data_IF_324183226987
#
_entry.id   IF_324183226987
#
_cell.length_a   1.000
_cell.length_b   1.000
_cell.length_c   1.000
_cell.angle_alpha   90.00
_cell.angle_beta   90.00
_cell.angle_gamma   90.00
#
_symmetry.space_group_name_H-M   'P 1'
#
loop_
_entity.id
_entity.type
_entity.pdbx_description
1 polymer ?
#
# COMPACT_ATOMS: atom_id res chain seq x y z
N UNK A 1 18.30 1.64 -8.39
CA UNK A 1 17.98 2.57 -7.30
C UNK A 1 18.03 4.15 -7.93
N UNK A 2 19.03 4.46 -9.21
CA UNK A 2 19.37 5.87 -9.73
C UNK A 2 17.99 6.30 -10.60
N UNK A 3 17.02 5.54 -11.46
CA UNK A 3 16.10 6.07 -11.96
C UNK A 3 14.80 6.30 -11.51
N UNK A 4 14.43 5.59 -10.47
CA UNK A 4 13.31 6.33 -9.91
C UNK A 4 13.15 7.10 -8.88
N UNK A 5 14.45 7.60 -8.22
CA UNK A 5 14.98 8.77 -7.28
C UNK A 5 14.89 9.88 -8.25
N UNK A 6 15.20 9.92 -9.56
CA UNK A 6 15.22 10.87 -10.64
C UNK A 6 13.89 11.09 -11.18
N UNK A 7 12.81 9.95 -11.42
CA UNK A 7 11.65 9.97 -12.26
C UNK A 7 10.77 10.55 -11.38
N UNK A 8 10.66 10.00 -9.87
CA UNK A 8 9.93 10.24 -8.87
C UNK A 8 9.97 12.10 -8.93
N UNK A 9 11.14 12.34 -8.05
CA UNK A 9 11.61 13.69 -8.02
C UNK A 9 10.92 14.82 -9.26
N UNK A 10 11.28 14.01 -10.50
CA UNK A 10 10.64 15.13 -11.69
C UNK A 10 9.09 15.08 -11.40
N UNK A 11 8.55 13.91 -11.15
CA UNK A 11 7.01 13.47 -10.89
C UNK A 11 6.50 15.01 -9.49
N UNK A 12 7.32 14.87 -8.50
CA UNK A 12 7.23 15.66 -7.33
C UNK A 12 7.49 17.21 -7.62
N UNK A 13 8.39 17.46 -8.53
CA UNK A 13 8.53 19.05 -9.20
C UNK A 13 7.63 19.03 -9.90
N UNK A 14 6.92 18.48 -11.16
CA UNK A 14 6.05 19.08 -11.97
C UNK A 14 4.59 19.06 -11.39
N UNK A 15 4.49 17.88 -10.52
CA UNK A 15 2.70 18.03 -9.27
C UNK A 15 3.04 19.02 -9.09
N UNK A 16 3.87 19.77 -8.00
CA UNK A 16 4.08 21.17 -7.55
C UNK A 16 3.64 22.02 -8.54
N UNK A 17 4.52 22.38 -9.53
CA UNK A 17 4.73 23.23 -10.09
C UNK A 17 2.48 23.62 -11.23
N UNK A 18 2.33 22.35 -11.31
CA UNK A 18 1.10 22.05 -11.91
C UNK A 18 0.15 23.08 -10.75
N UNK A 19 -0.02 22.14 -9.75
CA UNK A 19 -0.43 22.58 -8.51
C UNK A 19 -0.70 24.31 -8.36
N UNK A 20 0.57 24.74 -8.31
CA UNK A 20 0.68 26.46 -7.92
C UNK A 20 0.21 27.26 -9.39
N UNK A 21 0.47 26.76 -11.09
CA UNK A 21 -0.29 27.01 -11.84
C UNK A 21 -1.73 27.27 -11.97
N UNK A 22 -2.56 26.36 -10.99
CA UNK A 22 -3.93 26.08 -11.31
C UNK A 22 -4.48 26.94 -9.71
N UNK A 23 -3.73 27.23 -8.73
CA UNK A 23 -3.79 28.35 -8.03
C UNK A 23 -3.62 29.56 -8.04
N UNK A 24 -2.70 29.47 -8.77
CA UNK A 24 -3.05 31.57 -9.11
C UNK A 24 -4.02 31.66 -10.50
N UNK A 25 -4.50 30.23 -11.24
CA UNK A 25 -5.81 30.14 -12.19
C UNK A 25 -6.88 30.44 -10.94
N UNK A 26 -7.36 29.83 -10.04
CA UNK A 26 -8.36 29.89 -9.23
C UNK A 26 -8.47 31.02 -8.60
N UNK A 27 -6.99 31.71 -8.52
CA UNK A 27 -6.89 33.28 -7.87
C UNK A 27 -7.73 33.98 -8.56
N UNK A 28 -7.30 34.64 -9.49
CA UNK A 28 -7.79 35.02 -10.94
C UNK A 28 -9.13 34.85 -10.99
N UNK A 29 -9.30 33.92 -11.09
CA UNK A 29 -10.94 33.69 -11.15
C UNK A 29 -11.79 33.99 -9.87
N UNK A 30 -11.11 34.16 -9.13
CA UNK A 30 -11.90 34.18 -7.14
C UNK A 30 -11.77 35.91 -7.38
N UNK A 31 -11.69 36.81 -8.44
CA UNK A 31 -11.82 38.10 -8.08
C UNK A 31 -13.03 38.48 -9.24
N UNK A 32 -13.78 37.47 -10.07
CA UNK A 32 -14.92 37.23 -10.41
C UNK A 32 -15.59 36.83 -8.97
N UNK A 33 -15.85 36.28 -8.38
CA UNK A 33 -16.43 35.66 -6.75
C UNK A 33 -16.82 37.06 -5.84
N UNK A 34 -15.95 37.71 -5.76
CA UNK A 34 -15.54 38.37 -4.74
C UNK A 34 -17.03 40.02 -4.88
N UNK A 35 -17.25 39.93 -6.23
CA UNK A 35 -18.48 40.89 -6.43
C UNK A 35 -19.85 40.92 -5.20
N UNK A 36 -20.03 39.46 -4.62
CA UNK A 36 -21.10 39.30 -3.89
C UNK A 36 -20.55 38.75 -2.31
N UNK A 37 -20.69 39.24 -1.34
CA UNK A 37 -20.65 39.46 0.13
C UNK A 37 -20.84 38.05 0.49
N UNK A 38 -19.43 37.02 0.90
CA UNK A 38 -19.88 35.67 1.58
C UNK A 38 -20.54 35.40 3.30
N UNK A 39 -21.28 34.62 2.63
CA UNK A 39 -22.19 34.65 4.14
C UNK A 39 -21.17 34.14 5.25
N UNK A 40 -21.50 34.43 6.33
CA UNK A 40 -20.57 34.66 7.36
C UNK A 40 -20.63 32.78 7.48
N UNK A 41 -21.81 32.00 7.55
CA UNK A 41 -21.27 30.83 7.63
C UNK A 41 -20.91 29.67 6.97
N UNK A 42 -21.00 30.59 5.57
CA UNK A 42 -20.28 30.25 4.15
C UNK A 42 -18.78 29.94 4.38
N UNK A 43 -18.05 31.17 4.75
CA UNK A 43 -16.88 31.71 5.29
C UNK A 43 -16.69 31.03 6.57
N UNK A 44 -16.96 30.71 7.61
CA UNK A 44 -16.40 29.79 8.65
C UNK A 44 -16.06 28.76 8.30
N UNK A 45 -17.45 27.87 7.52
CA UNK A 45 -17.18 26.14 6.84
C UNK A 45 -16.43 26.16 6.18
N UNK A 46 -15.74 26.96 5.12
CA UNK A 46 -14.53 27.36 3.84
C UNK A 46 -13.44 27.48 4.80
N UNK A 47 -13.27 28.27 5.98
CA UNK A 47 -12.14 28.44 6.84
C UNK A 47 -11.62 27.27 7.78
N UNK A 48 -12.65 26.25 8.16
CA UNK A 48 -12.69 25.21 8.80
C UNK A 48 -12.13 23.90 8.23
N UNK A 49 -12.78 23.90 6.62
CA UNK A 49 -11.97 22.60 6.10
C UNK A 49 -10.75 22.97 5.60
N UNK A 50 -10.16 24.31 5.27
CA UNK A 50 -9.03 24.93 4.68
C UNK A 50 -8.06 24.10 6.31
N UNK A 51 -7.95 24.51 7.47
CA UNK A 51 -7.40 24.25 8.30
C UNK A 51 -7.25 22.44 8.62
N UNK A 52 -8.35 21.99 8.04
CA UNK A 52 -8.25 20.49 8.24
C UNK A 52 -7.27 19.80 6.75
N UNK A 53 -7.51 20.74 5.96
CA UNK A 53 -6.75 20.12 4.86
C UNK A 53 -5.48 20.47 4.46
N UNK A 54 -5.14 21.38 5.11
CA UNK A 54 -3.53 22.03 5.40
C UNK A 54 -2.63 21.19 6.13
N UNK A 55 -3.12 20.67 7.45
CA UNK A 55 -2.44 19.77 7.76
C UNK A 55 -2.70 18.35 7.90
N UNK A 56 -3.44 17.66 7.42
CA UNK A 56 -3.54 16.59 6.61
C UNK A 56 -2.94 16.49 5.46
N UNK A 57 -2.57 17.24 4.45
CA UNK A 57 -1.55 17.55 2.93
C UNK A 57 -0.43 17.80 3.55
N UNK A 58 0.01 18.18 4.78
CA UNK A 58 1.38 18.18 5.26
C UNK A 58 1.73 16.90 5.80
N UNK A 59 0.53 16.12 6.60
CA UNK A 59 1.17 14.53 7.16
C UNK A 59 0.97 13.51 5.91
N UNK A 60 0.64 14.11 5.01
CA UNK A 60 1.09 13.40 3.66
C UNK A 60 2.18 13.44 3.24
N UNK A 61 2.84 14.24 3.60
CA UNK A 61 4.06 14.69 3.05
C UNK A 61 5.44 13.95 3.50
N UNK A 62 4.84 13.18 4.53
CA UNK A 62 5.39 12.03 5.48
C UNK A 62 6.08 10.67 5.19
N UNK A 63 5.10 10.51 4.07
CA UNK A 63 4.23 9.01 3.97
C UNK A 63 5.21 8.98 2.27
N UNK A 64 5.53 7.79 1.33
CA UNK A 64 5.93 8.07 0.40
C UNK A 64 4.76 7.99 -0.52
N UNK A 65 3.85 7.03 -0.46
CA UNK A 65 2.96 6.83 -1.51
C UNK A 65 1.83 7.85 -1.61
N UNK A 66 1.41 8.58 -0.49
CA UNK A 66 0.78 9.86 -0.30
C UNK A 66 1.28 11.28 -0.27
N UNK A 67 2.75 11.35 -0.26
CA UNK A 67 3.43 12.88 -0.77
C UNK A 67 2.79 13.32 -2.35
N UNK A 68 3.17 12.52 -3.55
CA UNK A 68 2.38 13.45 -4.35
C UNK A 68 1.02 14.11 -4.31
N UNK A 69 0.46 13.57 -3.36
CA UNK A 69 -1.17 13.82 -3.41
C UNK A 69 -1.19 15.03 -2.34
N UNK A 70 -0.41 15.09 -1.09
CA UNK A 70 0.21 15.81 -0.37
C UNK A 70 0.95 17.42 -0.92
N UNK A 71 1.59 17.12 -1.77
CA UNK A 71 2.07 18.39 -2.64
C UNK A 71 1.14 18.84 -3.53
N UNK A 72 0.49 18.29 -4.10
CA UNK A 72 -0.69 19.03 -4.95
C UNK A 72 -1.51 19.63 -4.37
N UNK A 73 -1.63 18.97 -2.94
CA UNK A 73 -2.71 20.03 -2.11
C UNK A 73 -2.03 21.17 -1.17
N UNK A 74 -0.86 20.96 -1.24
CA UNK A 74 -0.66 22.36 -0.51
C UNK A 74 0.10 23.15 -1.58
N UNK A 75 0.29 22.84 -3.01
CA UNK A 75 0.67 23.89 -3.53
C UNK A 75 -0.78 24.58 -4.18
N UNK A 76 -1.66 23.82 -3.68
CA UNK A 76 -3.31 24.52 -4.24
C UNK A 76 -4.04 25.27 -3.59
N UNK A 77 -3.37 24.81 -2.31
CA UNK A 77 -4.42 25.69 -1.08
C UNK A 77 -3.79 26.56 -0.39
N UNK A 78 -2.18 26.84 0.02
CA UNK A 78 -1.50 27.53 0.67
C UNK A 78 -2.11 29.11 -0.13
N UNK A 79 -1.32 29.13 -1.26
CA UNK A 79 -1.64 30.04 -2.14
C UNK A 79 -2.94 30.56 -2.04
N UNK A 80 -4.18 29.88 -2.35
CA UNK A 80 -5.39 29.89 -2.13
C UNK A 80 -5.40 30.56 -0.82
N UNK A 81 -5.24 30.22 0.36
CA UNK A 81 -5.24 30.22 1.93
C UNK A 81 -4.76 32.23 2.13
N UNK A 82 -3.67 32.60 1.43
CA UNK A 82 -2.63 33.32 1.37
C UNK A 82 -3.85 34.52 0.41
N UNK A 83 -4.20 34.25 -0.31
CA UNK A 83 -5.05 35.13 -1.43
C UNK A 83 -6.62 35.76 -0.28
N UNK A 84 -6.96 34.37 0.29
CA UNK A 84 -8.11 34.79 0.91
C UNK A 84 -8.22 35.34 1.81
N UNK A 85 -6.93 35.50 2.88
CA UNK A 85 -6.68 36.09 4.00
C UNK A 85 -6.49 37.01 3.85
N UNK A 86 -5.62 37.34 2.69
CA UNK A 86 -5.48 39.08 2.81
C UNK A 86 -6.38 39.64 2.01
N UNK A 87 -7.88 39.24 1.72
CA UNK A 87 -8.94 39.89 1.05
C UNK A 87 -9.87 39.80 2.11
N UNK A 88 -9.58 39.10 3.86
CA UNK A 88 -10.45 39.49 4.45
C UNK A 88 -11.96 38.15 4.27
N UNK A 89 -11.70 37.40 3.59
CA UNK A 89 -12.37 35.91 3.18
C UNK A 89 -12.57 34.96 3.56
N UNK A 90 -11.41 34.82 4.67
CA UNK A 90 -11.61 33.55 5.71
C UNK A 90 -11.59 34.82 7.53
N UNK A 91 -12.33 32.98 8.07
CA UNK A 91 -12.49 33.44 9.49
C UNK A 91 -11.38 32.82 10.14
N UNK A 92 -10.88 33.74 10.79
CA UNK A 92 -9.47 32.73 12.04
C UNK A 92 -10.04 31.64 12.63
N UNK A 93 -11.39 31.57 13.53
CA UNK A 93 -11.86 30.58 14.61
C UNK A 93 -11.87 29.61 13.82
N UNK A 94 -12.97 29.69 12.21
CA UNK A 94 -13.16 28.51 11.60
C UNK A 94 -11.69 27.71 11.49
N UNK A 95 -10.17 28.69 10.62
CA UNK A 95 -9.00 27.75 10.56
C UNK A 95 -8.55 27.27 11.62
N UNK A 96 -8.68 27.90 13.06
CA UNK A 96 -7.87 27.36 14.40
C UNK A 96 -8.90 25.95 14.31
N UNK A 97 -10.31 26.18 14.57
CA UNK A 97 -10.53 24.63 14.69
C UNK A 97 -10.20 23.23 13.90
N UNK A 98 -10.62 24.13 12.09
CA UNK A 98 -10.01 22.97 11.41
C UNK A 98 -8.52 22.24 11.49
N UNK A 99 -7.57 23.35 12.35
CA UNK A 99 -6.08 22.70 12.30
C UNK A 99 -6.05 21.94 13.58
N UNK A 100 -7.14 22.48 14.96
CA UNK A 100 -6.88 21.46 15.90
C UNK A 100 -7.83 19.96 15.43
N UNK A 101 -8.81 20.08 14.75
CA UNK A 101 -8.68 18.38 14.11
C UNK A 101 -8.20 17.66 13.03
N UNK A 102 -7.72 18.59 12.41
CA UNK A 102 -6.34 18.17 11.35
C UNK A 102 -5.41 17.66 12.07
N UNK A 103 -5.06 18.20 13.10
CA UNK A 103 -3.63 17.92 13.65
C UNK A 103 -3.79 16.54 14.92
N UNK A 104 -5.03 16.41 15.31
CA UNK A 104 -5.40 15.03 15.85
C UNK A 104 -5.67 14.04 14.85
N UNK A 105 -6.07 13.63 13.49
CA UNK A 105 -6.05 13.25 12.78
C UNK A 105 -4.79 12.81 11.90
N UNK A 106 -3.94 14.11 12.17
CA UNK A 106 -2.53 13.71 11.34
C UNK A 106 -1.76 13.12 12.11
N UNK A 107 -1.67 13.04 13.91
CA UNK A 107 -1.05 12.54 14.92
C UNK A 107 -1.24 11.04 14.72
N UNK A 108 -2.63 10.94 14.69
CA UNK A 108 -3.37 8.96 14.68
C UNK A 108 -2.42 8.67 13.59
N UNK A 109 -2.51 8.81 12.17
CA UNK A 109 -2.44 8.53 11.12
C UNK A 109 -0.60 8.37 11.07
N UNK A 110 -0.12 9.12 11.82
CA UNK A 110 1.81 8.99 11.70
C UNK A 110 1.66 8.33 12.80
N UNK A 111 1.04 8.04 13.95
CA UNK A 111 1.55 6.96 14.92
C UNK A 111 1.23 5.78 14.85
N UNK A 112 -0.03 5.52 14.14
CA UNK A 112 -0.79 4.03 13.49
C UNK A 112 -0.25 3.60 12.22
N UNK A 113 0.66 4.43 11.48
CA UNK A 113 0.81 4.24 10.29
C UNK A 113 -0.16 3.98 9.07
N UNK A 114 -1.21 4.75 9.32
CA UNK A 114 -2.54 4.75 8.44
C UNK A 114 -3.15 5.77 7.64
N UNK A 115 -2.33 5.71 6.77
CA UNK A 115 -1.88 7.12 5.29
C UNK A 115 -3.48 7.38 4.74
N UNK A 116 -3.52 5.70 4.61
CA UNK A 116 -5.04 5.40 3.70
C UNK A 116 -6.14 6.50 4.57
N UNK A 117 -6.28 6.76 5.48
CA UNK A 117 -7.28 7.60 6.78
C UNK A 117 -7.15 9.08 6.19
N UNK A 118 -5.76 9.63 6.19
CA UNK A 118 -5.38 11.03 6.02
C UNK A 118 -6.08 11.11 4.38
N UNK A 119 -5.97 10.14 3.37
CA UNK A 119 -6.50 10.21 2.02
C UNK A 119 -8.37 10.20 2.09
N UNK A 120 -8.21 9.35 2.59
CA UNK A 120 -9.73 9.32 2.82
C UNK A 120 -10.49 10.64 3.10
N UNK A 121 -10.01 11.35 4.54
CA UNK A 121 -10.82 12.55 5.05
C UNK A 121 -9.95 13.63 4.09
N UNK A 122 -9.01 14.09 3.52
CA UNK A 122 -8.65 14.85 2.66
C UNK A 122 -9.86 14.43 1.09
N UNK A 123 -9.79 13.34 0.89
CA UNK A 123 -11.05 13.54 -0.15
C UNK A 123 -12.42 13.75 0.30
N UNK A 124 -12.71 13.28 1.33
CA UNK A 124 -13.98 14.05 1.86
C UNK A 124 -14.06 15.61 2.08
N UNK A 125 -12.94 15.77 2.46
CA UNK A 125 -12.94 17.63 2.76
C UNK A 125 -12.50 18.20 1.59
N UNK A 126 -11.84 17.71 0.28
CA UNK A 126 -12.32 18.24 -0.60
C UNK A 126 -13.74 18.29 -1.29
N UNK A 127 -14.46 17.25 -1.00
CA UNK A 127 -15.69 17.06 -1.30
C UNK A 127 -16.65 17.97 -0.99
N UNK A 128 -16.89 18.21 0.38
CA UNK A 128 -17.16 19.17 1.30
C UNK A 128 -16.78 20.96 0.67
N UNK A 129 -15.57 21.38 0.71
CA UNK A 129 -15.33 22.42 0.06
C UNK A 129 -15.67 22.36 -1.44
N UNK A 130 -15.93 21.67 -2.34
CA UNK A 130 -15.77 21.75 -3.37
C UNK A 130 -17.98 22.28 -3.28
N UNK A 131 -18.14 20.95 -2.73
CA UNK A 131 -19.77 21.58 -2.38
C UNK A 131 -20.22 22.78 -1.53
N UNK A 132 -19.49 23.67 -1.00
CA UNK A 132 -20.01 24.80 -0.46
C UNK A 132 -19.96 25.74 -1.16
N UNK A 133 -18.46 25.47 -2.09
CA UNK A 133 -18.26 26.28 -4.01
C UNK A 133 -19.66 26.12 -4.37
N UNK A 134 -19.89 25.65 -4.95
CA UNK A 134 -20.78 25.07 -5.67
C UNK A 134 -22.27 25.37 -5.11
N UNK A 135 -22.45 25.51 -3.84
CA UNK A 135 -24.09 26.32 -2.99
C UNK A 135 -23.54 27.99 -2.91
N UNK A 136 -22.20 28.23 -2.64
CA UNK A 136 -22.38 29.70 -3.16
C UNK A 136 -22.08 29.96 -4.47
N UNK A 137 -21.75 29.42 -5.54
CA UNK A 137 -21.94 29.69 -7.00
C UNK A 137 -23.17 29.51 -7.01
N UNK A 138 -24.29 28.71 -6.86
CA UNK A 138 -25.55 29.08 -7.07
C UNK A 138 -26.13 29.96 -6.41
N UNK A 139 -25.53 30.31 -4.99
CA UNK A 139 -26.54 31.67 -4.40
C UNK A 139 -26.01 32.93 -5.42
N UNK A 140 -24.96 33.21 -5.79
CA UNK A 140 -24.19 34.41 -6.79
C UNK A 140 -25.22 34.47 -8.10
N UNK A 141 -25.45 32.74 -8.44
CA UNK A 141 -25.93 33.12 -10.42
C UNK A 141 -27.90 33.21 -9.85
N UNK A 142 -28.24 33.03 -8.78
CA UNK A 142 -29.19 33.70 -8.36
C UNK A 142 -29.52 34.96 -8.32
N UNK A 143 -28.24 35.69 -7.39
CA UNK A 143 -28.27 36.90 -7.20
C UNK A 143 -27.98 38.02 -8.59
N UNK A 144 -27.27 37.32 -9.04
CA UNK A 144 -26.83 37.83 -10.45
C UNK A 144 -27.61 38.07 -11.78
N UNK A 145 -28.93 36.85 -11.47
CA UNK A 145 -30.05 37.15 -12.63
C UNK A 145 -31.05 38.43 -12.23
N UNK A 146 -30.95 38.93 -11.16
CA UNK A 146 -31.90 40.03 -10.61
C UNK A 146 -30.77 41.22 -11.42
N UNK A 147 -29.30 41.24 -11.63
CA UNK A 147 -28.94 42.33 -12.20
C UNK A 147 -28.85 42.53 -13.53
N UNK A 148 -29.63 41.23 -14.31
CA UNK A 148 -29.06 41.39 -15.64
C UNK A 148 -27.46 41.39 -16.41
N UNK A 149 -26.68 41.13 -15.72
CA UNK A 149 -25.93 40.91 -16.38
C UNK A 149 -24.83 39.80 -16.64
N UNK A 150 -24.74 39.73 -18.09
CA UNK A 150 -24.07 38.36 -19.06
C UNK A 150 -23.13 37.92 -19.21
N UNK A 151 -22.07 38.98 -18.53
CA UNK A 151 -21.16 38.95 -18.63
C UNK A 151 -20.22 38.11 -17.48
N UNK A 152 -21.05 38.75 -16.14
CA UNK A 152 -20.86 38.04 -14.89
C UNK A 152 -21.62 36.48 -14.74
N UNK A 153 -22.22 36.01 -15.45
CA UNK A 153 -22.82 34.73 -16.06
C UNK A 153 -22.19 34.47 -16.34
N UNK A 154 -21.43 34.42 -17.45
CA UNK A 154 -20.46 33.59 -18.30
C UNK A 154 -19.20 33.28 -16.99
N UNK A 155 -18.57 34.50 -16.28
CA UNK A 155 -17.66 33.62 -15.52
C UNK A 155 -18.23 32.68 -14.51
N UNK A 156 -19.71 32.69 -13.94
CA UNK A 156 -20.21 31.86 -13.30
C UNK A 156 -20.15 30.58 -13.60
N UNK A 157 -20.37 30.58 -14.97
CA UNK A 157 -20.49 29.08 -15.15
C UNK A 157 -18.86 28.56 -16.01
N UNK A 158 -18.18 29.83 -16.49
CA UNK A 158 -16.75 29.07 -16.80
C UNK A 158 -16.26 28.45 -15.30
N UNK A 159 -16.34 29.42 -13.98
CA UNK A 159 -16.11 28.59 -12.33
C UNK A 159 -16.70 27.17 -11.89
N UNK A 160 -17.38 27.35 -12.65
CA UNK A 160 -18.33 25.77 -12.33
C UNK A 160 -17.91 24.74 -12.70
N UNK A 161 -17.61 24.92 -14.45
CA UNK A 161 -16.82 23.82 -15.10
C UNK A 161 -15.33 23.37 -14.51
N UNK A 162 -14.98 24.64 -14.32
CA UNK A 162 -13.37 24.70 -13.85
C UNK A 162 -13.20 24.05 -12.78
N UNK A 163 -14.10 24.64 -11.78
CA UNK A 163 -14.39 23.96 -10.31
C UNK A 163 -14.61 22.45 -10.22
N UNK A 164 -15.29 21.98 -11.09
CA UNK A 164 -15.91 20.41 -11.73
C UNK A 164 -14.84 19.97 -11.91
N UNK A 165 -14.13 20.36 -12.83
CA UNK A 165 -13.00 19.49 -13.33
C UNK A 165 -11.54 19.29 -12.09
N UNK A 166 -11.62 20.72 -11.97
CA UNK A 166 -10.72 20.28 -10.50
C UNK A 166 -10.92 19.79 -9.44
N UNK A 167 -12.44 19.35 -8.90
CA UNK A 167 -12.32 18.57 -8.42
C UNK A 167 -12.28 16.96 -8.81
N UNK A 168 -13.04 16.80 -10.02
CA UNK A 168 -12.59 15.35 -10.50
C UNK A 168 -10.80 15.07 -10.67
N UNK A 169 -10.31 15.97 -11.12
CA UNK A 169 -8.52 15.42 -11.01
C UNK A 169 -8.20 15.31 -9.19
N UNK A 170 -8.74 16.12 -8.51
CA UNK A 170 -7.92 16.15 -6.85
C UNK A 170 -8.61 15.00 -6.57
N UNK A 171 -9.76 14.22 -7.10
CA UNK A 171 -10.19 12.80 -6.60
C UNK A 171 -9.45 11.72 -7.33
N UNK A 172 -8.88 11.97 -8.59
CA UNK A 172 -8.01 10.91 -8.92
C UNK A 172 -6.45 11.03 -8.21
N UNK A 173 -6.44 11.95 -8.11
CA UNK A 173 -4.58 11.89 -7.83
C UNK A 173 -4.69 11.79 -5.96
N UNK A 174 -5.26 12.01 -5.11
CA UNK A 174 -5.55 11.97 -3.94
C UNK A 174 -5.41 10.33 -3.70
N UNK A 175 -4.68 9.30 -4.01
CA UNK A 175 -4.64 7.88 -3.83
C UNK A 175 -4.12 7.33 -2.14
N UNK A 176 -4.51 6.59 -1.70
CA UNK A 176 -4.45 6.56 0.06
C UNK A 176 -3.91 4.73 -0.65
N UNK A 177 -3.07 4.47 0.22
CA UNK A 177 -2.82 2.65 0.14
C UNK A 177 -2.12 2.61 1.58
N UNK A 178 -3.09 1.66 2.42
CA UNK A 178 -2.75 1.01 3.28
C UNK A 178 -1.37 0.34 3.44
N UNK A 179 -0.54 1.05 4.08
CA UNK A 179 0.72 0.60 4.20
C UNK A 179 1.29 -0.16 4.99
N UNK A 180 0.17 -0.75 6.02
CA UNK A 180 0.20 -1.11 7.18
C UNK A 180 0.58 -2.98 7.26
N UNK A 181 -0.26 -2.78 5.96
CA UNK A 181 -0.29 -4.63 6.16
C UNK A 181 0.69 -5.10 4.69
N UNK A 182 1.70 -5.09 4.61
CA UNK A 182 2.31 -5.63 3.77
C UNK A 182 2.32 -7.44 3.24
N UNK A 183 1.29 -8.16 2.56
CA UNK A 183 1.31 -9.10 2.26
C UNK A 183 2.48 -10.42 1.55
N UNK A 184 3.47 -11.15 1.82
CA UNK A 184 4.18 -12.19 0.59
C UNK A 184 3.56 -13.53 0.56
N UNK A 185 3.06 -13.10 -0.92
CA UNK A 185 2.35 -14.63 -1.34
C UNK A 185 3.43 -15.02 -2.28
N UNK A 186 3.43 -16.55 -2.32
CA UNK A 186 4.16 -17.17 -3.29
C UNK A 186 3.94 -18.99 -3.49
N UNK A 187 4.19 -19.45 -4.47
CA UNK A 187 4.15 -20.73 -4.59
C UNK A 187 4.82 -21.89 -3.88
N UNK A 188 4.84 -22.88 -3.19
CA UNK A 188 6.25 -24.05 -2.54
C UNK A 188 7.34 -23.75 -3.22
N UNK A 189 8.39 -23.68 -2.55
CA UNK A 189 9.68 -23.49 -3.11
C UNK A 189 10.27 -21.74 -2.75
N UNK A 190 9.06 -21.41 -3.70
CA UNK A 190 9.67 -19.73 -3.79
C UNK A 190 10.61 -18.72 -3.09
N UNK A 191 11.19 -19.30 -1.61
CA UNK A 191 11.99 -18.34 -0.83
C UNK A 191 11.23 -17.58 0.47
N UNK A 192 9.87 -17.80 0.21
CA UNK A 192 9.05 -16.89 1.41
C UNK A 192 9.79 -17.21 2.91
N UNK A 193 10.18 -18.56 3.31
CA UNK A 193 10.95 -18.50 4.68
C UNK A 193 12.11 -17.74 4.57
N UNK A 194 13.08 -17.81 3.98
CA UNK A 194 14.43 -17.37 3.70
C UNK A 194 14.21 -15.64 3.24
N UNK A 195 12.99 -15.54 2.75
CA UNK A 195 12.85 -13.92 2.83
C UNK A 195 12.60 -13.30 4.21
N UNK A 196 11.63 -13.66 4.73
CA UNK A 196 11.06 -13.46 6.17
C UNK A 196 12.82 -13.46 6.95
N UNK A 197 13.33 -14.45 7.06
CA UNK A 197 14.54 -13.74 7.89
C UNK A 197 15.43 -12.86 7.06
N UNK A 198 15.21 -12.11 5.91
CA UNK A 198 15.65 -11.53 5.40
C UNK A 198 15.51 -10.14 6.27
N UNK A 199 14.34 -10.12 6.10
CA UNK A 199 13.27 -9.01 6.56
C UNK A 199 13.57 -8.97 7.60
N UNK A 200 13.66 -9.66 9.03
CA UNK A 200 13.19 -9.56 10.22
C UNK A 200 15.40 -8.97 10.35
N UNK A 201 16.07 -9.99 10.08
CA UNK A 201 17.73 -8.81 9.78
C UNK A 201 17.38 -7.54 9.55
N UNK A 202 17.36 -7.14 8.75
CA UNK A 202 16.88 -5.73 8.15
C UNK A 202 16.06 -5.15 8.81
N UNK A 203 14.90 -5.19 9.72
CA UNK A 203 14.37 -4.81 10.56
C UNK A 203 14.66 -4.65 11.91
N UNK A 204 16.05 -5.29 12.50
CA UNK A 204 16.55 -5.41 13.68
C UNK A 204 17.75 -4.18 13.50
N UNK A 205 18.40 -4.73 12.04
CA UNK A 205 19.60 -3.74 12.64
C UNK A 205 19.27 -2.38 12.05
N UNK A 206 18.77 -2.21 10.88
CA UNK A 206 18.35 -0.85 10.38
C UNK A 206 17.59 0.29 11.07
N UNK A 207 16.15 -0.92 11.41
CA UNK A 207 14.78 0.02 12.13
C UNK A 207 14.94 -0.24 13.37
N UNK A 208 15.96 -1.13 14.05
CA UNK A 208 16.28 -1.12 15.82
C UNK A 208 14.62 -2.10 16.10
N UNK A 209 14.28 -2.95 15.41
CA UNK A 209 13.15 -3.38 15.59
C UNK A 209 13.08 -4.47 16.58
N UNK A 210 11.80 -5.17 16.52
CA UNK A 210 11.49 -6.29 17.28
C UNK A 210 10.78 -7.00 16.00
N UNK A 211 10.62 -8.30 16.23
CA UNK A 211 9.81 -9.06 15.99
C UNK A 211 8.74 -9.67 16.97
N UNK A 212 7.54 -10.55 16.77
CA UNK A 212 6.52 -11.43 17.49
C UNK A 212 5.98 -12.05 16.08
N UNK A 213 6.01 -13.32 16.50
CA UNK A 213 5.49 -14.57 15.84
C UNK A 213 4.42 -14.86 16.30
N UNK A 214 3.46 -15.74 15.71
CA UNK A 214 1.73 -17.18 16.44
C UNK A 214 2.21 -17.83 15.24
N UNK A 215 3.11 -18.92 15.50
CA UNK A 215 2.54 -20.82 14.73
C UNK A 215 1.43 -21.10 15.31
N UNK A 216 0.61 -21.44 14.24
CA UNK A 216 -0.40 -22.40 14.64
C UNK A 216 -0.59 -23.58 13.28
N UNK A 217 -0.12 -24.86 14.35
CA UNK A 217 0.34 -26.52 13.73
C UNK A 217 -0.01 -27.73 14.17
N UNK A 218 -1.15 -28.57 13.73
CA UNK A 218 -1.23 -29.30 14.09
C UNK A 218 -0.03 -30.80 14.17
N UNK A 219 1.06 -29.94 14.18
CA UNK A 219 2.53 -30.99 14.30
C UNK A 219 2.84 -30.56 15.71
N UNK A 220 3.51 -31.61 16.19
CA UNK A 220 4.92 -31.11 17.24
C UNK A 220 6.30 -30.46 16.68
N UNK A 221 6.55 -30.57 15.81
CA UNK A 221 7.72 -29.67 14.94
C UNK A 221 7.50 -28.39 14.79
N UNK A 222 6.38 -27.70 15.13
CA UNK A 222 5.75 -26.56 15.11
C UNK A 222 6.64 -25.20 15.46
N UNK A 223 8.00 -25.96 16.76
CA UNK A 223 8.99 -25.48 17.17
C UNK A 223 9.68 -24.81 15.96
N UNK A 224 10.14 -25.39 15.06
CA UNK A 224 11.13 -25.35 13.91
C UNK A 224 11.08 -24.04 13.21
N UNK A 225 9.20 -23.62 13.24
CA UNK A 225 9.29 -22.43 12.28
C UNK A 225 9.15 -20.80 13.21
N UNK A 226 9.81 -21.24 14.37
CA UNK A 226 10.20 -19.99 15.35
C UNK A 226 11.35 -19.08 14.87
N UNK A 227 11.70 -17.94 14.18
CA UNK A 227 12.54 -17.23 13.68
C UNK A 227 14.04 -17.89 14.36
N UNK A 228 13.95 -17.66 15.63
CA UNK A 228 14.90 -18.23 16.62
C UNK A 228 16.00 -19.67 16.14
N UNK A 229 14.71 -20.56 15.99
CA UNK A 229 14.65 -21.80 15.39
C UNK A 229 15.32 -21.91 13.69
N UNK A 230 14.48 -21.22 13.09
CA UNK A 230 15.17 -21.01 11.64
C UNK A 230 16.44 -20.45 11.21
N UNK A 231 16.46 -19.50 12.69
CA UNK A 231 17.94 -19.00 12.23
C UNK A 231 19.02 -20.20 12.62
N UNK A 232 19.48 -20.38 14.04
CA UNK A 232 19.76 -22.01 14.34
C UNK A 232 20.03 -22.80 12.93
N UNK A 233 18.90 -23.14 12.08
CA UNK A 233 19.26 -23.93 11.07
C UNK A 233 20.06 -23.65 10.28
N UNK A 234 20.06 -22.17 10.02
CA UNK A 234 20.56 -21.74 8.89
C UNK A 234 22.46 -21.60 9.46
N UNK A 235 22.33 -21.20 10.87
CA UNK A 235 23.65 -21.19 10.90
C UNK A 235 24.62 -22.47 11.00
N UNK A 236 23.22 -23.44 11.12
CA UNK A 236 24.30 -25.08 10.97
C UNK A 236 24.66 -25.37 9.58
N UNK A 237 24.09 -24.20 8.24
CA UNK A 237 24.29 -24.89 7.03
C UNK A 237 22.80 -25.72 6.64
N UNK A 238 22.23 -25.89 7.01
CA UNK A 238 20.88 -27.06 7.20
C UNK A 238 19.72 -26.24 6.76
N UNK A 239 19.02 -26.61 5.70
CA UNK A 239 17.77 -26.00 5.04
C UNK A 239 16.63 -26.41 5.78
N UNK A 240 16.03 -25.08 5.92
CA UNK A 240 14.83 -24.74 6.54
C UNK A 240 13.68 -25.77 6.02
N UNK A 241 12.91 -26.56 6.95
CA UNK A 241 11.66 -27.48 6.64
C UNK A 241 10.53 -26.43 5.84
N UNK A 242 10.01 -26.91 4.71
CA UNK A 242 8.83 -26.57 3.85
C UNK A 242 7.90 -26.36 5.34
N UNK A 243 7.01 -25.55 4.97
CA UNK A 243 5.95 -25.02 6.19
C UNK A 243 4.77 -26.17 5.65
N UNK A 244 3.85 -26.96 6.24
CA UNK A 244 3.07 -28.01 5.86
C UNK A 244 1.76 -27.11 5.56
N UNK A 245 0.34 -27.98 4.84
CA UNK A 245 -0.82 -27.58 4.25
C UNK A 245 -1.58 -26.59 5.56
N UNK A 246 -1.65 -27.24 6.30
CA UNK A 246 -2.13 -27.28 8.26
C UNK A 246 -1.61 -26.30 9.01
N UNK A 247 -0.27 -25.78 8.34
CA UNK A 247 0.05 -24.70 9.53
C UNK A 247 -0.26 -23.52 8.39
N UNK A 248 0.40 -22.51 9.60
CA UNK A 248 0.12 -21.14 9.80
C UNK A 248 1.15 -20.50 10.65
N UNK A 249 2.19 -19.56 9.72
CA UNK A 249 2.94 -18.82 10.92
C UNK A 249 2.68 -17.53 10.25
N UNK A 250 2.96 -16.54 11.47
CA UNK A 250 2.16 -15.21 11.25
C UNK A 250 3.83 -14.64 11.84
N UNK A 251 4.38 -13.60 11.30
CA UNK A 251 5.52 -12.86 11.83
C UNK A 251 5.31 -11.28 11.64
N UNK A 252 5.79 -10.61 12.79
CA UNK A 252 5.19 -9.10 12.87
C UNK A 252 6.35 -8.69 13.37
N UNK A 253 7.10 -8.02 12.25
CA UNK A 253 8.21 -7.39 12.49
C UNK A 253 7.74 -5.64 12.67
N UNK A 254 8.62 -4.93 13.96
CA UNK A 254 8.06 -3.85 14.35
C UNK A 254 9.95 -3.12 13.94
N UNK A 255 9.54 -1.77 13.94
CA UNK A 255 10.70 -0.64 14.01
C UNK A 255 10.01 0.38 14.31
N UNK A 256 10.90 1.30 13.42
CA UNK A 256 11.11 2.48 13.60
C UNK A 256 11.75 3.33 12.11
N UNK A 257 11.17 3.28 11.52
CA UNK A 257 11.73 4.65 10.28
C UNK A 257 12.31 6.18 10.71
N UNK A 258 13.43 6.77 10.55
CA UNK A 258 13.89 7.61 11.06
C UNK A 258 13.80 7.97 12.26
N UNK A 259 14.19 6.63 12.92
CA UNK A 259 13.66 6.67 14.53
C UNK A 259 12.14 6.76 15.42
N UNK A 260 11.50 7.58 14.53
CA UNK A 260 10.18 8.30 15.16
C UNK A 260 9.19 7.51 14.55
N UNK A 261 9.61 7.22 13.38
CA UNK A 261 7.79 6.50 12.79
C UNK A 261 7.76 5.00 12.51
N UNK A 262 6.57 4.78 13.38
CA UNK A 262 6.62 3.21 13.80
C UNK A 262 6.16 2.60 12.15
N UNK A 263 7.09 1.53 11.75
CA UNK A 263 6.67 0.97 10.65
C UNK A 263 6.09 -0.80 11.36
N UNK A 264 5.61 -1.09 10.41
CA UNK A 264 5.19 -2.77 10.80
C UNK A 264 5.03 -3.48 9.49
N UNK A 265 5.78 -4.77 9.33
CA UNK A 265 5.56 -6.00 8.24
C UNK A 265 5.25 -6.88 8.58
N UNK A 266 4.18 -7.79 8.61
CA UNK A 266 2.99 -8.47 8.74
C UNK A 266 3.43 -9.44 7.86
N UNK A 267 4.22 -10.99 7.75
CA UNK A 267 4.14 -11.87 7.28
C UNK A 267 3.75 -12.94 7.45
N UNK A 268 3.24 -13.70 6.61
CA UNK A 268 2.45 -14.61 7.28
C UNK A 268 3.24 -15.85 5.95
N UNK A 269 3.73 -17.03 6.89
CA UNK A 269 4.14 -18.39 5.96
C UNK A 269 3.13 -19.44 6.53
N UNK A 270 2.48 -19.93 4.86
CA UNK A 270 1.85 -21.09 4.91
C UNK A 270 2.55 -21.64 3.85
N UNK A 271 1.99 -22.71 4.10
CA UNK A 271 1.98 -23.94 2.93
C UNK A 271 1.52 -23.52 1.68
N UNK A 272 2.16 -23.95 0.81
CA UNK A 272 1.64 -23.35 -0.80
C UNK A 272 0.52 -23.73 -1.65
N UNK A 273 0.11 -24.97 -1.10
CA UNK A 273 -1.13 -25.52 -1.55
C UNK A 273 -2.32 -25.00 -1.10
N UNK A 274 -2.23 -24.15 -0.12
CA UNK A 274 -3.13 -22.80 0.50
C UNK A 274 -3.68 -22.09 -0.64
N UNK A 275 -2.50 -21.68 -1.55
CA UNK A 275 -2.74 -20.82 -2.65
C UNK A 275 -3.96 -21.29 -3.63
N UNK A 276 -4.06 -22.45 -3.95
CA UNK A 276 -5.40 -23.10 -4.36
C UNK A 276 -6.41 -22.87 -4.04
N UNK A 277 -6.68 -23.08 -2.59
CA UNK A 277 -7.89 -22.69 -1.62
C UNK A 277 -8.36 -21.33 -1.48
N UNK A 278 -7.47 -20.25 -1.91
CA UNK A 278 -8.28 -18.86 -2.13
C UNK A 278 -9.04 -18.82 -2.99
N UNK A 279 -9.33 -19.75 -3.84
CA UNK A 279 -10.36 -19.83 -5.06
C UNK A 279 -11.66 -20.39 -4.88
N UNK A 280 -11.85 -20.75 -2.94
CA UNK A 280 -12.53 -21.04 -2.16
C UNK A 280 -14.00 -19.96 -1.80
N UNK A 281 -14.67 -20.13 -1.51
CA UNK A 281 -15.84 -18.84 -0.80
C UNK A 281 -15.63 -18.92 0.46
N UNK A 282 -14.88 -17.74 0.78
CA UNK A 282 -14.83 -17.38 1.93
C UNK A 282 -15.98 -17.02 3.09
N UNK A 283 -17.29 -16.65 2.66
CA UNK A 283 -18.28 -17.22 3.44
C UNK A 283 -18.68 -18.34 3.58
N UNK A 284 -18.38 -19.27 3.14
CA UNK A 284 -19.02 -20.64 3.62
C UNK A 284 -17.68 -20.81 4.46
N UNK A 285 -16.25 -20.69 4.43
CA UNK A 285 -15.29 -21.25 5.27
C UNK A 285 -15.30 -20.59 6.81
N UNK A 286 -16.03 -19.17 6.54
CA UNK A 286 -16.35 -17.78 7.87
C UNK A 286 -17.71 -19.00 8.57
N UNK A 287 -18.78 -19.45 7.90
CA UNK A 287 -20.14 -20.04 8.17
C UNK A 287 -19.59 -21.37 8.75
N UNK A 288 -18.60 -22.55 8.30
CA UNK A 288 -18.31 -23.76 9.27
C UNK A 288 -17.93 -23.06 9.79
N UNK A 289 -16.50 -22.23 10.19
CA UNK A 289 -16.08 -21.90 11.20
C UNK A 289 -16.71 -21.43 12.15
N UNK A 290 -17.66 -20.86 12.15
CA UNK A 290 -19.13 -19.98 13.22
C UNK A 290 -19.35 -21.52 14.02
N UNK A 291 -20.03 -22.34 13.07
CA UNK A 291 -20.57 -23.26 13.69
C UNK A 291 -19.45 -24.84 14.45
N UNK A 292 -18.44 -24.77 14.14
CA UNK A 292 -17.46 -24.96 14.97
C UNK A 292 -16.68 -24.66 16.46
N UNK A 293 -16.89 -22.81 16.08
CA UNK A 293 -16.41 -22.26 17.14
C UNK A 293 -17.83 -21.86 18.19
N UNK A 294 -19.10 -22.60 18.08
CA UNK A 294 -19.83 -21.88 18.37
C UNK A 294 -20.10 -20.60 18.66
N UNK A 295 -19.41 -19.49 17.87
CA UNK A 295 -19.48 -18.33 17.71
C UNK A 295 -20.13 -17.49 16.59
N UNK A 296 -21.06 -16.15 16.79
CA UNK A 296 -21.86 -15.95 15.67
C UNK A 296 -20.53 -15.57 14.30
N UNK A 297 -21.10 -15.52 13.34
CA UNK A 297 -20.68 -15.36 12.00
C UNK A 297 -19.90 -13.82 12.15
N UNK A 298 -20.34 -12.73 12.49
CA UNK A 298 -20.00 -11.77 12.81
C UNK A 298 -18.59 -11.43 13.55
N UNK A 299 -18.79 -11.74 14.81
CA UNK A 299 -17.98 -11.94 15.49
C UNK A 299 -16.38 -12.78 15.37
N UNK A 300 -16.74 -13.95 14.41
CA UNK A 300 -15.95 -14.26 13.79
C UNK A 300 -14.73 -13.92 12.40
N UNK A 301 -16.03 -13.15 11.70
CA UNK A 301 -15.78 -12.58 10.74
C UNK A 301 -14.65 -10.90 10.85
N UNK A 302 -15.35 -10.73 11.86
CA UNK A 302 -14.06 -9.64 12.82
C UNK A 302 -12.84 -9.82 13.36
N UNK A 303 -13.15 -10.77 14.13
CA UNK A 303 -11.82 -11.68 14.68
C UNK A 303 -10.87 -12.48 14.09
N UNK A 304 -11.25 -12.90 12.85
CA UNK A 304 -10.93 -13.77 11.84
C UNK A 304 -9.13 -12.17 11.40
N UNK A 305 -8.43 -13.01 11.44
CA UNK A 305 -7.03 -11.98 10.63
C UNK A 305 -5.83 -11.41 11.70
N UNK A 306 -6.79 -11.37 13.01
CA UNK A 306 -5.89 -11.12 14.10
C UNK A 306 -5.30 -11.89 15.20
N UNK A 307 -3.63 -11.12 15.71
CA UNK A 307 -3.35 -12.49 16.47
C UNK A 307 -3.77 -12.45 17.61
N UNK A 308 -4.32 -11.80 18.53
CA UNK A 308 -5.72 -12.14 19.62
C UNK A 308 -6.69 -13.78 18.85
N UNK A 309 -7.40 -13.95 17.58
CA UNK A 309 -8.25 -14.58 17.05
C UNK A 309 -6.86 -16.14 17.13
N UNK A 310 -6.10 -15.69 17.01
CA UNK A 310 -5.27 -17.24 16.88
C UNK A 310 -4.51 -17.30 17.97
N UNK A 311 -4.45 -16.84 18.81
CA UNK A 311 -4.14 -17.23 20.12
C UNK A 311 -5.42 -17.63 20.56
N UNK A 312 -6.61 -17.00 20.37
CA UNK A 312 -7.76 -17.62 21.00
C UNK A 312 -8.16 -19.18 20.78
N UNK A 313 -7.78 -19.49 19.38
CA UNK A 313 -7.92 -20.43 18.85
C UNK A 313 -7.00 -22.12 19.36
N UNK A 314 -5.32 -21.01 19.65
CA UNK A 314 -4.44 -22.02 19.76
C UNK A 314 -4.73 -22.42 21.42
N UNK A 315 -5.16 -21.55 22.47
CA UNK A 315 -6.02 -21.94 23.49
C UNK A 315 -6.91 -23.04 23.75
N UNK A 316 -7.59 -23.23 22.71
CA UNK A 316 -8.98 -24.11 22.52
C UNK A 316 -8.39 -25.57 22.09
N UNK A 317 -7.77 -26.54 22.66
CA UNK A 317 -7.56 -27.78 22.55
C UNK A 317 -7.72 -28.70 21.69
N UNK A 318 -9.11 -28.40 21.53
CA UNK A 318 -10.18 -28.92 20.02
C UNK A 318 -9.35 -28.84 18.69
N UNK A 319 -8.44 -27.54 18.41
CA UNK A 319 -7.99 -27.38 17.20
C UNK A 319 -6.59 -28.16 16.78
N UNK A 320 -5.86 -28.07 18.23
CA UNK A 320 -4.76 -29.00 18.00
C UNK A 320 -5.03 -30.36 17.27
N UNK A 321 -6.27 -30.92 17.21
CA UNK A 321 -6.46 -32.48 16.97
C UNK A 321 -7.38 -32.58 15.93
N UNK A 322 -7.52 -31.20 15.03
CA UNK A 322 -8.32 -31.61 14.09
C UNK A 322 -7.56 -30.63 12.62
N UNK A 323 -6.88 -31.43 11.87
CA UNK A 323 -6.33 -30.96 10.64
C UNK A 323 -6.86 -30.18 9.79
N UNK A 324 -8.13 -30.71 9.29
CA UNK A 324 -9.39 -29.83 8.63
C UNK A 324 -9.93 -28.34 9.23
N UNK A 325 -10.02 -28.50 10.44
CA UNK A 325 -10.42 -26.96 11.41
C UNK A 325 -9.42 -26.40 10.82
N UNK A 326 -7.97 -26.68 11.33
CA UNK A 326 -6.40 -26.08 11.21
C UNK A 326 -6.51 -25.51 10.11
N UNK A 327 -6.89 -26.05 9.09
CA UNK A 327 -6.76 -25.62 7.26
C UNK A 327 -7.63 -24.76 7.01
N UNK A 328 -9.23 -24.88 7.49
CA UNK A 328 -9.89 -23.59 7.81
C UNK A 328 -9.78 -22.93 8.21
N UNK A 329 -8.95 -22.68 9.41
CA UNK A 329 -8.68 -21.14 9.79
C UNK A 329 -7.36 -20.50 9.34
N UNK A 330 -6.16 -21.17 8.72
CA UNK A 330 -5.40 -20.92 8.05
C UNK A 330 -5.93 -20.50 6.44
N UNK A 331 -6.61 -20.69 5.75
CA UNK A 331 -7.24 -20.49 4.85
C UNK A 331 -7.89 -19.29 4.90
N UNK A 332 -9.24 -18.81 5.83
CA UNK A 332 -9.91 -18.12 6.41
C UNK A 332 -9.25 -16.39 6.61
N UNK A 333 -7.89 -17.02 7.35
CA UNK A 333 -6.85 -16.17 7.86
C UNK A 333 -6.06 -15.58 6.60
N UNK A 334 -5.47 -16.50 5.95
CA UNK A 334 -5.11 -15.93 4.53
C UNK A 334 -5.76 -15.04 3.86
N UNK A 335 -7.14 -15.56 3.16
CA UNK A 335 -8.25 -14.83 2.71
C UNK A 335 -8.32 -13.14 3.44
N UNK A 336 -8.67 -13.40 4.64
CA UNK A 336 -8.76 -12.13 5.19
C UNK A 336 -7.54 -11.25 5.19
N UNK A 337 -6.45 -11.81 5.32
CA UNK A 337 -5.49 -10.95 5.29
C UNK A 337 -4.88 -9.89 3.79
N UNK A 338 -5.21 -11.07 3.06
CA UNK A 338 -5.02 -10.62 1.30
C UNK A 338 -6.28 -9.85 1.38
N UNK A 339 -7.46 -9.96 1.77
CA UNK A 339 -8.36 -8.86 1.15
C UNK A 339 -7.86 -7.14 2.02
N UNK A 340 -7.60 -7.60 3.24
CA UNK A 340 -6.84 -6.00 4.12
C UNK A 340 -5.78 -5.52 3.71
N UNK A 341 -4.69 -6.17 2.81
CA UNK A 341 -3.31 -5.56 2.56
C UNK A 341 -3.59 -4.54 1.55
N UNK A 342 -2.97 -3.69 1.56
CA UNK A 342 -2.30 -2.54 0.57
C UNK A 342 -1.28 -2.90 -0.14
N UNK A 343 -0.34 -3.80 -0.25
CA UNK A 343 0.22 -3.99 -1.09
C UNK A 343 0.96 -5.02 -0.63
N UNK A 344 0.91 -6.28 -1.89
CA UNK A 344 1.32 -7.82 -1.67
C UNK A 344 2.77 -7.69 -2.91
N UNK A 345 3.87 -8.69 -2.08
CA UNK A 345 4.56 -9.03 -2.76
C UNK A 345 4.43 -10.34 -3.33
N UNK A 346 4.75 -10.80 -4.46
CA UNK A 346 4.56 -12.22 -5.45
C UNK A 346 6.35 -12.61 -5.63
N UNK A 347 6.25 -13.94 -5.11
CA UNK A 347 7.74 -14.54 -5.31
C UNK A 347 7.72 -15.25 -6.66
N UNK A 348 8.81 -15.24 -7.45
CA UNK A 348 9.18 -15.90 -8.49
C UNK A 348 10.34 -16.73 -7.86
N UNK A 349 10.60 -17.84 -8.63
CA UNK A 349 11.60 -18.51 -8.06
C UNK A 349 12.63 -18.50 -9.18
N UNK A 350 13.64 -17.76 -9.30
CA UNK A 350 14.94 -17.76 -10.11
C UNK A 350 15.20 -18.74 -10.64
N UNK A 351 14.76 -19.92 -10.29
CA UNK A 351 14.87 -21.00 -11.00
C UNK A 351 14.25 -21.06 -12.46
N UNK A 352 12.98 -20.53 -12.18
CA UNK A 352 11.98 -20.54 -13.65
C UNK A 352 12.43 -19.28 -14.46
N UNK A 353 13.50 -18.42 -13.99
CA UNK A 353 14.19 -17.54 -15.15
C UNK A 353 15.68 -18.18 -15.24
N UNK A 354 16.06 -19.31 -14.81
CA UNK A 354 17.29 -19.76 -15.75
C UNK A 354 16.73 -20.87 -16.36
N UNK A 355 16.21 -21.69 -16.22
CA UNK A 355 15.25 -22.47 -17.61
C UNK A 355 14.46 -21.61 -18.17
N UNK A 356 14.68 -20.35 -18.65
CA UNK A 356 13.45 -20.01 -19.68
C UNK A 356 13.11 -20.39 -20.98
N UNK A 357 14.44 -21.16 -21.23
CA UNK A 357 14.43 -21.32 -22.99
C UNK A 357 14.06 -22.70 -22.69
N UNK A 358 14.02 -23.37 -21.64
CA UNK A 358 13.47 -25.02 -21.49
C UNK A 358 12.07 -24.63 -20.99
N UNK A 359 11.80 -25.98 -20.51
CA UNK A 359 10.26 -26.17 -20.10
C UNK A 359 9.72 -24.71 -19.02
N UNK A 360 10.34 -24.02 -18.75
CA UNK A 360 9.82 -23.34 -17.48
C UNK A 360 9.66 -22.11 -17.93
N UNK A 361 8.80 -21.66 -19.36
CA UNK A 361 8.06 -20.58 -19.68
C UNK A 361 6.92 -21.30 -19.17
N UNK A 362 6.45 -22.26 -19.44
CA UNK A 362 4.50 -22.77 -19.15
C UNK A 362 4.75 -22.66 -17.88
N UNK A 363 5.68 -23.11 -16.73
CA UNK A 363 5.63 -22.80 -15.72
C UNK A 363 5.32 -21.71 -15.36
N UNK A 364 5.95 -20.25 -15.71
CA UNK A 364 5.57 -19.18 -15.51
C UNK A 364 4.43 -18.16 -16.27
N UNK A 365 3.85 -19.24 -17.10
CA UNK A 365 2.80 -18.64 -17.66
C UNK A 365 1.55 -19.01 -16.90
N UNK A 366 1.58 -20.01 -16.45
CA UNK A 366 0.53 -20.94 -15.14
C UNK A 366 0.74 -19.79 -13.94
N UNK A 367 1.74 -19.81 -13.44
CA UNK A 367 2.11 -18.79 -12.41
C UNK A 367 1.89 -17.20 -12.37
N UNK A 368 1.54 -16.21 -13.86
CA UNK A 368 1.13 -15.17 -13.79
C UNK A 368 -0.23 -15.49 -14.16
N UNK A 369 -0.71 -16.34 -15.07
CA UNK A 369 -2.45 -16.32 -15.16
C UNK A 369 -2.62 -16.59 -13.70
N UNK A 370 -2.14 -17.32 -13.00
CA UNK A 370 -2.50 -17.59 -11.23
C UNK A 370 -2.62 -16.23 -10.54
N UNK A 371 -1.55 -15.43 -10.56
CA UNK A 371 -1.49 -13.99 -9.71
C UNK A 371 -2.41 -13.15 -10.36
N UNK A 372 -2.84 -13.32 -11.86
CA UNK A 372 -4.19 -12.18 -12.92
C UNK A 372 -4.90 -12.58 -11.67
N UNK A 373 -5.26 -13.79 -11.42
CA UNK A 373 -6.65 -14.40 -10.72
C UNK A 373 -6.61 -13.65 -9.39
N UNK A 374 -5.43 -13.77 -8.55
CA UNK A 374 -5.81 -13.50 -7.32
C UNK A 374 -5.76 -11.63 -7.70
N UNK A 375 -5.04 -11.06 -8.38
CA UNK A 375 -5.54 -9.46 -8.49
C UNK A 375 -6.82 -9.50 -8.47
N UNK A 376 -7.80 -9.86 -9.61
CA UNK A 376 -8.84 -9.77 -10.10
C UNK A 376 -9.92 -9.82 -8.59
N UNK A 377 -9.75 -11.04 -7.87
CA UNK A 377 -10.59 -11.46 -6.64
C UNK A 377 -10.20 -10.52 -5.32
N UNK A 378 -8.79 -10.00 -5.69
CA UNK A 378 -8.34 -9.25 -4.06
C UNK A 378 -8.12 -7.70 -4.46
N UNK A 379 -8.81 -7.10 -5.59
CA UNK A 379 -8.62 -5.59 -6.19
C UNK A 379 -7.83 -5.43 -6.85
N UNK A 380 -7.78 -4.83 -7.89
CA UNK A 380 -6.66 -3.92 -8.59
C UNK A 380 -6.29 -2.52 -8.58
N UNK A 381 -6.76 -2.32 -7.25
CA UNK A 381 -6.15 -0.91 -6.27
C UNK A 381 -5.33 -1.13 -5.85
N UNK A 382 -4.66 -2.27 -5.18
CA UNK A 382 -3.42 -2.44 -4.12
C UNK A 382 -2.38 -2.07 -4.92
N UNK A 383 -1.31 -2.04 -4.35
CA UNK A 383 0.27 -2.09 -5.25
C UNK A 383 0.93 -3.54 -4.94
N UNK A 384 1.42 -3.88 -6.04
CA UNK A 384 1.91 -5.21 -6.70
C UNK A 384 3.20 -5.47 -6.57
N UNK A 385 3.92 -6.23 -6.21
CA UNK A 385 5.53 -6.15 -6.19
C UNK A 385 5.93 -7.57 -6.77
N UNK A 386 6.67 -7.86 -7.49
CA UNK A 386 7.12 -9.56 -8.06
C UNK A 386 8.48 -9.13 -7.50
N UNK A 387 8.60 -10.39 -6.73
CA UNK A 387 10.51 -10.84 -6.30
C UNK A 387 11.03 -11.97 -7.11
N UNK A 388 11.79 -11.57 -7.84
CA UNK A 388 12.22 -12.85 -8.30
C UNK A 388 13.31 -13.54 -6.81
N UNK A 389 13.38 -14.72 -6.46
CA UNK A 389 14.31 -15.00 -5.34
C UNK A 389 15.43 -16.14 -5.95
N UNK A 390 16.49 -16.44 -5.12
CA UNK A 390 17.01 -17.18 -5.73
C UNK A 390 18.13 -17.19 -6.65
N UNK A 391 18.24 -15.28 -6.88
CA UNK A 391 18.86 -14.96 -8.31
C UNK A 391 20.34 -15.47 -8.45
N UNK A 392 20.99 -16.58 -7.76
CA UNK A 392 22.52 -16.88 -7.43
C UNK A 392 22.12 -17.88 -8.42
N UNK A 393 21.22 -18.54 -8.77
CA UNK A 393 21.18 -20.26 -9.76
C UNK A 393 20.81 -19.66 -11.10
N UNK A 394 21.14 -18.25 -11.40
CA UNK A 394 21.29 -17.60 -12.57
C UNK A 394 22.42 -17.04 -13.47
N UNK A 395 22.53 -15.93 -12.22
CA UNK A 395 24.16 -15.03 -12.16
C UNK A 395 24.68 -15.34 -11.31
N UNK A 396 26.17 -14.91 -11.32
CA UNK A 396 26.78 -14.31 -10.08
C UNK A 396 26.29 -12.86 -9.51
N UNK A 397 25.44 -12.71 -9.32
CA UNK A 397 24.72 -11.23 -9.21
C UNK A 397 25.13 -11.20 -7.55
N UNK A 398 25.81 -12.02 -6.56
CA UNK A 398 26.79 -11.84 -5.60
C UNK A 398 27.41 -10.49 -5.57
N UNK A 399 28.56 -11.48 -6.63
CA UNK A 399 29.51 -10.64 -7.06
C UNK A 399 29.45 -9.01 -7.57
N UNK A 400 28.38 -8.49 -8.51
CA UNK A 400 28.43 -7.54 -9.16
C UNK A 400 28.02 -6.57 -8.21
N UNK A 401 28.25 -5.32 -8.65
CA UNK A 401 27.91 -4.25 -7.69
C UNK A 401 26.31 -3.75 -8.31
N UNK A 402 25.78 -3.10 -7.51
CA UNK A 402 24.16 -2.89 -7.64
C UNK A 402 24.02 -1.68 -8.57
N UNK A 403 25.00 -1.04 -8.22
CA UNK A 403 24.93 0.45 -9.44
C UNK A 403 26.04 0.26 -10.97
N UNK A 404 26.08 -1.29 -10.91
CA UNK A 404 26.92 -1.46 -12.70
C UNK A 404 26.20 -1.41 -13.57
N UNK A 405 27.06 -1.23 -14.43
CA UNK A 405 26.31 -1.46 -16.34
C UNK A 405 25.37 -2.90 -16.24
N UNK A 406 26.65 -3.90 -15.83
CA UNK A 406 26.18 -5.16 -15.66
C UNK A 406 25.25 -5.91 -14.71
N UNK A 407 24.84 -5.06 -13.95
CA UNK A 407 23.73 -5.32 -13.27
C UNK A 407 22.37 -4.84 -13.22
N UNK A 408 22.48 -3.85 -14.47
CA UNK A 408 21.22 -2.89 -15.20
C UNK A 408 21.00 -4.00 -16.34
N UNK A 409 22.01 -4.39 -17.02
CA UNK A 409 22.33 -5.36 -18.61
C UNK A 409 20.97 -6.79 -17.94
N UNK A 410 21.81 -6.88 -16.92
CA UNK A 410 20.59 -8.75 -16.58
C UNK A 410 19.31 -8.30 -16.10
N UNK A 411 19.38 -7.10 -15.24
CA UNK A 411 18.06 -6.66 -15.26
C UNK A 411 16.78 -6.68 -16.66
N UNK A 412 17.57 -5.68 -17.49
CA UNK A 412 16.76 -5.63 -18.68
C UNK A 412 16.39 -6.76 -19.48
N UNK A 413 18.01 -7.54 -19.46
CA UNK A 413 17.07 -9.58 -19.72
C UNK A 413 16.67 -9.84 -19.20
N UNK A 414 16.34 -10.18 -18.08
CA UNK A 414 15.25 -10.83 -17.88
C UNK A 414 14.08 -10.18 -17.50
N UNK A 415 13.57 -8.74 -18.10
CA UNK A 415 12.61 -8.50 -18.15
C UNK A 415 12.26 -8.43 -19.51
N UNK A 416 13.23 -8.69 -20.48
CA UNK A 416 12.68 -9.11 -21.70
C UNK A 416 12.03 -10.27 -21.88
N UNK A 417 12.58 -11.49 -21.08
CA UNK A 417 12.09 -12.86 -21.18
C UNK A 417 10.83 -12.58 -20.09
N UNK A 418 10.51 -11.74 -19.29
CA UNK A 418 9.02 -11.93 -19.22
C UNK A 418 8.19 -11.34 -19.72
N UNK A 419 8.37 -9.78 -20.68
CA UNK A 419 7.70 -9.38 -21.40
C UNK A 419 7.32 -10.49 -22.37
N UNK A 420 8.08 -11.38 -22.66
CA UNK A 420 7.83 -12.30 -23.33
C UNK A 420 6.72 -13.13 -23.41
N UNK A 421 6.10 -13.67 -21.92
CA UNK A 421 5.47 -13.85 -21.30
C UNK A 421 3.38 -13.03 -21.67
N UNK A 422 3.01 -13.82 -22.21
CA UNK A 422 1.88 -13.45 -22.41
C UNK A 422 0.76 -13.16 -21.11
N UNK A 423 0.60 -13.98 -20.26
CA UNK A 423 -0.01 -13.83 -19.12
C UNK A 423 0.68 -12.33 -18.09
N UNK A 424 1.90 -12.48 -18.07
CA UNK A 424 2.77 -11.29 -17.85
C UNK A 424 2.40 -9.88 -17.95
N UNK A 425 2.46 -9.83 -19.59
CA UNK A 425 1.31 -8.43 -20.59
C UNK A 425 0.36 -8.26 -19.17
N UNK A 426 -0.58 -9.83 -19.36
CA UNK A 426 -1.55 -9.20 -19.34
C UNK A 426 -2.20 -9.23 -17.08
N UNK A 427 -0.90 -9.36 -16.88
CA UNK A 427 -1.10 -9.34 -15.16
C UNK A 427 -0.87 -7.67 -15.34
N UNK A 428 0.30 -7.21 -15.99
CA UNK A 428 0.80 -5.76 -15.71
C UNK A 428 -0.68 -4.64 -16.12
N UNK A 429 -1.53 -5.59 -17.44
CA UNK A 429 -2.37 -4.56 -17.57
C UNK A 429 -3.74 -4.59 -16.59
N UNK A 430 -4.18 -5.61 -15.75
CA UNK A 430 -4.83 -5.94 -14.70
C UNK A 430 -4.40 -4.72 -13.52
N UNK A 431 -3.30 -4.53 -13.37
CA UNK A 431 -2.64 -3.21 -12.48
C UNK A 431 -3.05 -1.91 -12.61
N UNK A 432 -4.14 -1.68 -11.58
CA UNK A 432 -3.91 0.20 -11.71
C UNK A 432 -2.89 1.07 -11.21
N UNK A 433 -2.04 0.51 -10.55
CA UNK A 433 -0.80 0.95 -9.98
C UNK A 433 0.49 0.18 -10.81
N UNK A 434 1.45 1.02 -10.69
CA UNK A 434 2.64 0.58 -11.25
C UNK A 434 3.21 -1.07 -10.89
N UNK A 435 3.66 -1.91 -11.68
CA UNK A 435 3.59 -2.80 -10.72
C UNK A 435 5.18 -3.07 -10.62
N UNK A 436 5.84 -3.46 -9.51
CA UNK A 436 7.27 -3.08 -8.96
C UNK A 436 7.73 -4.57 -9.45
N UNK A 437 9.29 -4.36 -10.44
CA UNK A 437 9.59 -5.90 -10.06
C UNK A 437 11.22 -5.99 -9.76
N UNK A 438 11.60 -6.83 -8.47
CA UNK A 438 12.80 -6.98 -7.70
C UNK A 438 13.50 -8.27 -8.01
N UNK A 439 14.87 -8.36 -7.73
CA UNK A 439 15.49 -9.37 -7.81
C UNK A 439 16.20 -9.22 -6.44
N UNK A 440 16.05 -10.69 -5.76
CA UNK A 440 16.95 -10.76 -4.64
C UNK A 440 17.68 -12.30 -4.62
N UNK A 441 19.40 -11.99 -4.23
CA UNK A 441 19.63 -13.22 -3.84
C UNK A 441 19.74 -13.90 -2.11
N UNK A 442 19.49 -15.06 -1.89
CA UNK A 442 19.65 -15.82 -0.68
C UNK A 442 20.41 -16.70 -0.67
N UNK A 443 21.72 -16.73 -0.89
CA UNK A 443 22.34 -18.07 -0.62
C UNK A 443 22.82 -18.36 0.62
N UNK A 444 21.66 -19.36 1.00
CA UNK A 444 21.79 -19.91 1.93
C UNK A 444 23.09 -21.21 2.29
N UNK A 445 23.90 -21.13 1.24
CA UNK A 445 24.65 -22.43 1.63
C UNK A 445 26.35 -21.74 1.31
N UNK A 446 26.79 -20.41 1.21
CA UNK A 446 28.34 -20.18 1.34
C UNK A 446 28.88 -19.71 2.65
N UNK A 447 29.99 -20.22 2.66
CA UNK A 447 30.93 -19.85 4.05
C UNK A 447 30.58 -19.22 5.35
N UNK A 448 29.89 -19.28 6.33
CA UNK A 448 30.35 -19.27 7.63
C UNK A 448 30.40 -17.77 8.58
N UNK A 449 30.61 -16.66 7.51
CA UNK A 449 30.57 -15.61 8.13
C UNK A 449 30.06 -14.18 7.57
N UNK A 450 28.97 -14.22 6.66
CA UNK A 450 28.46 -13.05 5.99
C UNK A 450 26.84 -13.47 5.74
N UNK A 451 26.40 -12.94 7.42
CA UNK A 451 24.56 -12.00 6.67
C UNK A 451 25.02 -11.44 5.63
N UNK A 452 24.93 -11.80 4.45
CA UNK A 452 25.25 -11.12 3.55
C UNK A 452 24.08 -9.67 2.99
N UNK A 453 24.54 -8.52 2.37
CA UNK A 453 23.72 -7.54 2.27
C UNK A 453 22.49 -7.88 1.05
N UNK A 454 21.62 -7.86 1.51
CA UNK A 454 20.38 -8.10 0.71
C UNK A 454 20.80 -6.87 -1.05
N UNK A 455 21.05 -7.31 -1.69
CA UNK A 455 20.70 -6.70 -2.90
C UNK A 455 19.52 -6.23 -3.42
N UNK A 456 18.45 -5.76 -3.35
CA UNK A 456 17.33 -5.25 -3.65
C UNK A 456 17.41 -4.24 -4.89
N UNK A 457 17.67 -5.13 -6.44
CA UNK A 457 17.38 -4.56 -7.56
C UNK A 457 16.08 -4.09 -8.49
N UNK A 458 15.81 -3.10 -8.63
CA UNK A 458 13.92 -2.91 -9.07
C UNK A 458 14.80 -2.90 -10.29
N UNK A 459 14.22 -4.25 -10.86
CA UNK A 459 14.41 -4.81 -12.64
C UNK A 459 13.46 -3.43 -13.27
N UNK A 460 11.85 -3.18 -13.17
CA UNK A 460 11.43 -1.97 -14.07
C UNK A 460 10.06 -2.06 -13.03
N UNK A 461 9.80 -0.37 -13.58
CA UNK A 461 7.99 -0.22 -13.64
C UNK A 461 7.69 -0.30 -14.57
N UNK A 462 6.38 -1.33 -14.72
CA UNK A 462 5.47 -1.63 -15.57
C UNK A 462 4.14 -0.98 -15.73
#
# INVERSE_FOLDING_TARGET
>A
MKIYGTQRRILEVVTFVSGLVLSLFLIYISNYLSIIEIPHIIAISISFLYGILMLTAIAMLFEDDSRVAGILLVSIFIPLLLYFATNEYIVFKGILAGICIGFILSLYALFKNRFDILTRVSRAVVTGFFFIMIVYICYGFVMLIYSFSIMLIKNYIILFIIGSVLYLLLQKMIIGINSKDVFVFGPPSSGKTYLLLAFNDYFINFFHGTHNEVIFSAHDDAKDLKIENMLITVERGERIRSTYSDEIAMYTLRGKKKGVFPIELTMIDYGGEQTEKIQQRYQDIVSDLSENLKENEFTVKYKIGTIEFLNSIKKNKTFEKTPELADKVASAYLIKKLKNAGKIIFLIDGKLISGFHGNNKEELIGLFGYYGRIIEKLGTNKKYVLVITKTDDFSEILNIPEKSEKSLEIEKDIYKMLQSVDTFKSLVHKCKNPLYLFAVSADATGSLNQIYPWQVGQVVNI
#
